data_IF_976750821851
#
_entry.id   IF_976750821851
#
_cell.length_a   1.000
_cell.length_b   1.000
_cell.length_c   1.000
_cell.angle_alpha   90.00
_cell.angle_beta   90.00
_cell.angle_gamma   90.00
#
_symmetry.space_group_name_H-M   'P 1'
#
loop_
_entity.id
_entity.type
_entity.pdbx_description
1 polymer ?
#
# COMPACT_ATOMS: atom_id res chain seq x y z
N UNK A 1 61.31 -40.47 -15.29
CA UNK A 1 60.31 -39.81 -14.33
C UNK A 1 59.95 -38.19 -14.25
N UNK A 2 60.87 -37.55 -15.27
CA UNK A 2 61.14 -36.52 -15.19
C UNK A 2 60.53 -35.25 -16.48
N UNK A 3 60.35 -36.66 -17.52
CA UNK A 3 59.56 -35.74 -19.20
C UNK A 3 58.05 -35.86 -18.90
N UNK A 4 57.30 -36.02 -18.50
CA UNK A 4 55.73 -35.76 -17.87
C UNK A 4 55.60 -34.56 -17.17
N UNK A 5 56.44 -33.83 -16.20
CA UNK A 5 56.10 -33.00 -15.91
C UNK A 5 55.67 -31.45 -16.64
N UNK A 6 56.86 -31.26 -18.07
CA UNK A 6 56.94 -30.13 -18.73
C UNK A 6 55.97 -29.93 -19.36
N UNK A 7 55.09 -31.06 -19.86
CA UNK A 7 53.61 -30.55 -20.70
C UNK A 7 52.52 -30.20 -19.95
N UNK A 8 52.48 -30.78 -18.55
CA UNK A 8 51.34 -30.51 -17.48
C UNK A 8 51.36 -28.73 -17.60
N UNK A 9 52.41 -28.18 -17.66
CA UNK A 9 52.70 -26.86 -16.61
C UNK A 9 52.14 -25.90 -18.14
N UNK A 10 52.70 -26.53 -19.19
CA UNK A 10 52.35 -25.88 -20.60
C UNK A 10 50.89 -25.52 -20.94
N UNK A 11 50.16 -26.43 -20.78
CA UNK A 11 48.53 -26.53 -20.79
C UNK A 11 47.90 -26.08 -19.93
N UNK A 12 48.13 -25.91 -18.77
CA UNK A 12 47.76 -25.06 -17.29
C UNK A 12 47.98 -23.83 -18.15
N UNK A 13 48.81 -23.24 -18.58
CA UNK A 13 49.12 -21.86 -18.58
C UNK A 13 48.56 -21.30 -20.00
N UNK A 14 48.44 -22.69 -20.82
CA UNK A 14 47.82 -22.02 -22.04
C UNK A 14 46.05 -21.65 -21.76
N UNK A 15 45.62 -22.73 -20.97
CA UNK A 15 43.88 -22.66 -20.81
C UNK A 15 43.52 -21.17 -19.81
N UNK A 16 44.74 -20.72 -18.50
CA UNK A 16 44.35 -19.75 -18.39
C UNK A 16 44.94 -18.27 -18.90
N UNK A 17 45.49 -18.12 -19.98
CA UNK A 17 45.64 -17.30 -21.11
C UNK A 17 44.15 -17.16 -21.85
N UNK A 18 43.08 -18.23 -22.68
CA UNK A 18 42.60 -18.24 -22.73
C UNK A 18 41.22 -17.45 -21.79
N UNK A 19 41.09 -18.42 -20.90
CA UNK A 19 40.17 -17.63 -19.87
C UNK A 19 40.35 -16.39 -19.58
N UNK A 20 41.18 -15.42 -19.47
CA UNK A 20 41.58 -14.21 -19.05
C UNK A 20 40.89 -13.39 -20.53
N UNK A 21 41.41 -13.63 -21.37
CA UNK A 21 40.74 -13.46 -22.94
C UNK A 21 39.66 -13.39 -23.06
N UNK A 22 38.99 -14.30 -22.55
CA UNK A 22 37.12 -14.56 -22.89
C UNK A 22 36.93 -13.78 -21.54
N UNK A 23 37.36 -13.41 -20.48
CA UNK A 23 36.29 -12.69 -19.09
C UNK A 23 36.49 -11.31 -19.55
N UNK A 24 37.86 -10.93 -20.75
CA UNK A 24 37.66 -9.29 -21.21
C UNK A 24 37.04 -8.89 -22.23
N UNK A 25 36.36 -9.91 -22.49
CA UNK A 25 35.29 -9.58 -23.83
C UNK A 25 33.65 -9.68 -23.88
N UNK A 26 33.43 -9.88 -22.32
CA UNK A 26 32.04 -9.91 -21.67
C UNK A 26 31.95 -8.31 -21.21
N UNK A 27 32.98 -7.29 -20.92
CA UNK A 27 32.53 -6.36 -20.07
C UNK A 27 32.26 -5.11 -20.84
N UNK A 28 32.18 -5.41 -21.94
CA UNK A 28 31.28 -3.66 -22.62
C UNK A 28 29.60 -4.16 -22.98
N UNK A 29 28.94 -3.97 -21.87
CA UNK A 29 27.70 -3.69 -22.23
C UNK A 29 26.62 -3.84 -20.71
N UNK A 30 27.19 -3.51 -19.60
CA UNK A 30 26.72 -2.85 -18.38
C UNK A 30 26.31 -1.06 -18.57
N UNK A 31 24.96 -1.08 -18.67
CA UNK A 31 24.44 0.06 -18.76
C UNK A 31 25.19 0.67 -17.08
N UNK A 32 25.80 1.74 -17.11
CA UNK A 32 26.37 2.19 -15.77
C UNK A 32 24.61 2.99 -15.09
N UNK A 33 24.62 2.53 -14.38
CA UNK A 33 23.54 3.01 -12.95
C UNK A 33 23.35 4.47 -13.39
N UNK A 34 24.64 5.41 -14.02
CA UNK A 34 24.31 6.54 -13.62
C UNK A 34 23.47 7.05 -15.09
N UNK A 35 23.26 6.39 -15.81
CA UNK A 35 22.67 6.44 -17.64
C UNK A 35 20.84 6.27 -17.18
N UNK A 36 20.96 5.53 -15.87
CA UNK A 36 19.39 5.61 -15.74
C UNK A 36 18.75 6.76 -14.87
N UNK A 37 19.74 7.08 -14.50
CA UNK A 37 19.60 8.27 -13.63
C UNK A 37 18.90 9.59 -14.12
N UNK A 38 18.85 10.03 -15.40
CA UNK A 38 18.83 11.02 -16.59
C UNK A 38 17.62 10.86 -17.31
N UNK A 39 16.96 9.75 -17.21
CA UNK A 39 15.58 10.02 -18.08
C UNK A 39 14.34 9.28 -17.13
N UNK A 40 14.47 9.76 -15.63
CA UNK A 40 12.99 10.10 -15.20
C UNK A 40 12.92 11.89 -15.42
N UNK A 41 11.68 11.83 -16.12
CA UNK A 41 11.24 12.98 -16.45
C UNK A 41 11.18 14.00 -15.16
N UNK A 42 11.95 14.68 -14.74
CA UNK A 42 11.16 15.67 -13.51
C UNK A 42 10.61 16.45 -13.99
N UNK A 43 9.55 16.11 -15.33
CA UNK A 43 8.55 17.63 -15.38
C UNK A 43 7.51 17.12 -14.42
N UNK A 44 7.40 17.85 -12.99
CA UNK A 44 6.67 18.44 -12.26
C UNK A 44 5.79 17.50 -12.01
N UNK A 45 5.44 16.50 -11.50
CA UNK A 45 4.32 16.50 -10.46
C UNK A 45 4.09 17.52 -9.67
N UNK A 46 3.47 18.49 -10.06
CA UNK A 46 2.73 19.70 -9.11
C UNK A 46 2.06 18.72 -8.22
N UNK A 47 1.81 18.52 -7.02
CA UNK A 47 1.11 17.81 -6.07
C UNK A 47 -0.26 18.73 -6.31
N UNK A 48 -1.08 18.24 -7.06
CA UNK A 48 -2.79 18.70 -7.24
C UNK A 48 -3.23 18.89 -5.81
N UNK A 49 -3.73 20.09 -5.43
CA UNK A 49 -4.48 19.90 -4.33
C UNK A 49 -5.45 19.34 -3.81
N UNK A 50 -5.04 18.12 -3.28
CA UNK A 50 -5.95 16.99 -2.63
C UNK A 50 -7.08 18.36 -2.36
N UNK A 51 -8.72 17.74 -2.61
CA UNK A 51 -9.53 18.36 -2.34
C UNK A 51 -10.17 17.92 -0.74
N UNK A 52 -9.90 18.51 0.11
CA UNK A 52 -9.73 18.59 1.65
C UNK A 52 -10.94 17.83 2.23
N UNK A 53 -11.46 16.92 1.62
CA UNK A 53 -12.85 16.48 2.68
C UNK A 53 -12.52 16.24 4.01
N UNK A 54 -13.33 16.80 5.00
CA UNK A 54 -13.21 16.37 6.35
C UNK A 54 -14.89 16.58 6.70
N UNK A 55 -15.32 15.62 8.17
CA UNK A 55 -16.01 15.23 8.64
C UNK A 55 -16.13 14.80 9.93
N UNK A 56 -17.13 15.09 10.67
CA UNK A 56 -17.12 15.18 12.37
C UNK A 56 -18.30 14.19 12.64
N UNK A 57 -18.42 13.06 13.18
CA UNK A 57 -19.68 12.73 13.71
C UNK A 57 -19.13 11.22 14.58
N UNK A 58 -20.16 10.38 14.62
CA UNK A 58 -20.27 9.06 15.46
C UNK A 58 -19.75 7.90 14.45
N UNK A 59 -18.92 7.23 14.56
CA UNK A 59 -18.59 5.85 14.28
C UNK A 59 -18.78 4.94 14.99
N UNK A 60 -19.58 3.42 14.25
CA UNK A 60 -19.49 2.30 14.52
C UNK A 60 -18.90 1.53 13.99
N UNK A 61 -19.13 0.30 14.27
CA UNK A 61 -18.63 -0.95 13.38
C UNK A 61 -19.61 -2.43 13.12
N UNK A 62 -18.79 -3.04 12.02
CA UNK A 62 -19.73 -3.70 11.79
C UNK A 62 -19.53 -5.17 13.02
N UNK A 63 -20.61 -5.65 12.86
CA UNK A 63 -20.73 -6.82 13.88
C UNK A 63 -20.46 -8.24 13.29
N UNK A 64 -19.79 -9.52 14.09
CA UNK A 64 -19.32 -10.49 13.60
C UNK A 64 -19.90 -11.50 12.48
N UNK A 65 -21.49 -11.28 12.41
CA UNK A 65 -22.21 -11.98 12.11
C UNK A 65 -22.27 -11.78 10.36
N UNK A 66 -21.58 -10.55 10.30
CA UNK A 66 -21.09 -10.12 8.37
C UNK A 66 -20.26 -10.13 7.82
N UNK A 67 -19.17 -11.53 8.45
CA UNK A 67 -18.43 -11.55 8.01
C UNK A 67 -18.51 -12.58 6.30
N UNK A 68 -17.64 -12.54 5.54
CA UNK A 68 -17.97 -13.21 4.01
C UNK A 68 -19.21 -12.65 3.44
N UNK A 69 -19.61 -11.85 3.66
CA UNK A 69 -21.03 -10.99 2.79
C UNK A 69 -20.33 -10.41 2.22
N UNK A 70 -21.40 -10.07 0.78
CA UNK A 70 -20.93 -9.20 -0.37
C UNK A 70 -20.85 -7.64 0.51
N UNK A 71 -19.95 -6.92 0.12
CA UNK A 71 -20.16 -5.22 0.46
C UNK A 71 -20.81 -4.86 -1.21
N UNK A 72 -21.03 -3.50 -0.73
CA UNK A 72 -21.44 -2.99 -2.05
C UNK A 72 -20.91 -2.93 -3.35
N UNK A 73 -19.17 -2.88 -2.70
CA UNK A 73 -17.98 -2.52 -3.70
C UNK A 73 -18.09 -4.25 -4.25
N UNK A 74 -18.76 -5.07 -4.38
CA UNK A 74 -18.67 -6.48 -4.47
C UNK A 74 -17.97 -7.32 -3.70
N UNK A 75 -17.00 -6.85 -2.96
CA UNK A 75 -16.21 -7.31 -2.22
C UNK A 75 -16.57 -8.20 -1.25
N UNK A 76 -15.75 -9.84 -0.57
CA UNK A 76 -16.25 -10.00 0.56
C UNK A 76 -15.78 -9.35 2.33
N UNK A 77 -16.52 -9.09 2.73
CA UNK A 77 -16.45 -7.93 4.24
C UNK A 77 -15.53 -8.94 4.99
N UNK A 78 -14.82 -8.82 5.81
CA UNK A 78 -13.62 -9.80 6.33
C UNK A 78 -13.10 -8.20 7.75
N UNK A 79 -13.55 -8.73 8.73
CA UNK A 79 -13.59 -8.06 10.15
C UNK A 79 -12.43 -7.65 10.20
N UNK A 80 -11.11 -8.62 9.68
CA UNK A 80 -9.72 -8.31 10.21
C UNK A 80 -8.90 -6.96 9.17
N UNK A 81 -9.63 -6.77 7.83
CA UNK A 81 -9.00 -6.00 7.12
C UNK A 81 -9.85 -4.48 7.96
N UNK A 82 -8.35 -3.04 7.60
CA UNK A 82 -9.09 -1.82 7.70
C UNK A 82 -9.75 -1.45 6.72
N UNK A 83 -11.06 -1.42 6.49
CA UNK A 83 -11.98 -1.15 5.96
C UNK A 83 -13.19 -0.70 6.41
N UNK A 84 -13.92 0.19 5.80
CA UNK A 84 -15.09 0.87 6.38
C UNK A 84 -16.19 0.93 4.94
N UNK A 85 -17.49 1.49 5.40
CA UNK A 85 -18.21 1.91 4.85
C UNK A 85 -18.58 3.64 4.96
N UNK A 86 -19.05 4.32 4.10
CA UNK A 86 -19.30 5.87 4.07
C UNK A 86 -20.49 5.80 3.05
N UNK A 87 -21.16 6.53 3.34
CA UNK A 87 -22.25 6.80 2.58
C UNK A 87 -21.88 7.36 0.47
N UNK A 88 -21.22 8.03 0.91
CA UNK A 88 -20.71 8.87 -0.06
C UNK A 88 -19.38 8.72 -0.85
N UNK A 89 -18.38 8.30 0.17
CA UNK A 89 -17.27 8.49 -0.69
C UNK A 89 -16.68 7.53 -1.80
N UNK A 90 -16.11 7.54 -2.91
CA UNK A 90 -16.04 6.52 -3.46
C UNK A 90 -15.07 5.34 -2.68
N UNK A 91 -15.63 4.18 -3.61
CA UNK A 91 -14.92 2.91 -3.16
C UNK A 91 -13.15 2.89 -3.82
N UNK A 92 -12.40 2.18 -2.74
CA UNK A 92 -10.95 2.66 -2.74
C UNK A 92 -10.52 3.74 -2.02
N UNK A 93 -11.01 4.73 -1.82
CA UNK A 93 -10.73 5.84 -1.05
C UNK A 93 -10.11 5.82 0.02
N UNK A 94 -8.85 6.32 0.50
CA UNK A 94 -8.40 5.91 2.06
C UNK A 94 -8.96 7.22 3.16
N UNK A 95 -9.35 6.57 4.00
CA UNK A 95 -9.35 7.76 4.79
C UNK A 95 -9.03 7.65 6.25
N UNK A 96 -8.28 8.52 6.92
CA UNK A 96 -8.17 8.61 8.29
C UNK A 96 -9.20 8.73 8.50
N UNK A 97 -8.96 8.34 10.30
CA UNK A 97 -10.45 8.26 10.74
C UNK A 97 -9.85 8.20 12.36
N UNK A 98 -10.08 9.35 12.95
CA UNK A 98 -9.20 9.81 14.12
C UNK A 98 -10.40 10.04 15.48
N UNK A 99 -10.30 9.50 16.57
CA UNK A 99 -10.98 9.35 18.10
C UNK A 99 -10.71 11.38 17.94
N UNK A 100 -11.97 11.93 18.20
CA UNK A 100 -12.04 13.35 18.72
C UNK A 100 -10.98 13.53 19.77
N UNK A 101 -11.54 12.75 20.55
CA UNK A 101 -11.09 12.71 22.28
C UNK A 101 -9.41 12.62 22.40
N UNK A 102 -8.83 11.24 22.07
CA UNK A 102 -7.57 11.24 22.01
C UNK A 102 -6.68 11.28 21.14
N UNK A 103 -7.26 11.37 20.15
CA UNK A 103 -6.50 11.96 18.63
C UNK A 103 -5.94 10.86 18.20
N UNK A 104 -6.04 9.26 18.95
CA UNK A 104 -5.50 8.35 17.98
C UNK A 104 -6.50 7.70 16.70
N UNK A 105 -5.79 6.92 15.97
CA UNK A 105 -6.03 7.37 14.13
C UNK A 105 -5.51 6.04 13.61
N UNK A 106 -5.98 5.99 12.87
CA UNK A 106 -6.10 4.52 11.81
C UNK A 106 -6.01 4.86 10.43
N UNK A 107 -5.66 4.52 9.22
CA UNK A 107 -6.42 4.63 7.73
C UNK A 107 -7.14 3.03 7.20
N UNK A 108 -7.70 3.57 7.31
CA UNK A 108 -9.53 2.35 6.89
C UNK A 108 -9.66 2.71 4.43
N UNK A 109 -9.65 1.34 4.16
CA UNK A 109 -9.88 2.04 3.12
C UNK A 109 -11.74 1.56 2.55
N UNK A 110 -12.10 2.69 2.11
CA UNK A 110 -14.13 2.28 1.87
C UNK A 110 -14.14 1.54 0.64
N UNK A 111 -15.12 -0.26 1.26
CA UNK A 111 -15.48 -0.77 0.02
C UNK A 111 -16.88 -0.83 0.53
N UNK A 112 -17.67 -0.15 0.74
CA UNK A 112 -18.90 -0.29 1.39
C UNK A 112 -19.74 1.15 1.69
N UNK A 113 -21.33 0.92 1.19
CA UNK A 113 -22.00 1.98 2.08
C UNK A 113 -22.77 1.50 2.85
N UNK A 114 -22.93 2.98 3.59
CA UNK A 114 -23.58 3.05 4.93
C UNK A 114 -22.95 3.99 5.55
N UNK A 115 -23.49 4.11 6.88
CA UNK A 115 -24.05 4.07 7.58
C UNK A 115 -25.81 4.34 7.27
N UNK A 116 -26.49 3.60 7.44
CA UNK A 116 -28.00 3.50 7.17
C UNK A 116 -28.85 4.10 8.06
N UNK A 117 -27.51 4.55 9.30
CA UNK A 117 -28.02 5.33 10.83
C UNK A 117 -27.97 6.81 10.32
N UNK A 118 -28.69 7.54 10.29
CA UNK A 118 -28.04 9.20 9.75
C UNK A 118 -27.20 9.67 10.95
N UNK A 119 -27.29 9.32 11.95
CA UNK A 119 -26.85 9.41 13.48
C UNK A 119 -24.94 8.51 13.04
N UNK A 120 -24.46 8.17 12.66
CA UNK A 120 -23.27 8.03 12.17
C UNK A 120 -22.85 8.51 11.12
N UNK A 121 -21.58 8.98 10.80
CA UNK A 121 -20.67 9.05 9.25
C UNK A 121 -20.19 7.91 8.83
N UNK A 122 -19.15 6.67 9.52
CA UNK A 122 -18.94 5.43 9.16
C UNK A 122 -19.04 4.54 10.00
N UNK A 123 -19.05 3.58 9.55
CA UNK A 123 -19.00 1.87 10.22
C UNK A 123 -17.69 1.61 9.47
N UNK A 124 -17.13 1.13 11.03
CA UNK A 124 -15.70 0.29 10.51
C UNK A 124 -15.63 -0.65 10.55
N UNK A 125 -14.82 -1.61 10.22
CA UNK A 125 -14.32 -3.18 10.20
C UNK A 125 -14.04 -3.29 11.96
N UNK A 126 -14.29 -4.44 12.26
CA UNK A 126 -14.14 -4.88 13.60
C UNK A 126 -12.70 -4.97 14.09
N UNK A 127 -11.38 -4.79 13.07
CA UNK A 127 -9.85 -4.64 13.22
C UNK A 127 -9.99 -3.24 13.62
N UNK A 128 -10.39 -2.75 12.54
CA UNK A 128 -10.15 -0.93 12.83
C UNK A 128 -10.77 -0.38 13.65
N UNK A 129 -12.10 -1.09 14.76
CA UNK A 129 -12.74 -0.22 15.31
C UNK A 129 -11.86 -0.92 16.71
N UNK A 130 -11.38 -2.00 16.57
CA UNK A 130 -10.45 -2.32 17.87
C UNK A 130 -9.49 -1.86 17.95
N UNK A 131 -8.57 -1.41 17.27
CA UNK A 131 -7.47 -0.56 17.11
C UNK A 131 -8.26 0.64 17.83
N UNK A 132 -8.92 1.03 17.65
CA UNK A 132 -9.54 2.76 18.18
C UNK A 132 -9.96 2.21 19.52
N UNK A 133 -10.55 1.52 19.80
CA UNK A 133 -10.40 1.17 21.14
C UNK A 133 -11.90 1.38 21.13
N UNK A 134 -12.89 1.01 20.06
CA UNK A 134 -14.42 1.76 19.78
C UNK A 134 -15.29 0.33 20.48
N UNK A 135 -14.43 -0.96 20.36
CA UNK A 135 -15.18 -2.53 20.89
C UNK A 135 -15.02 -2.27 22.11
N UNK A 136 -14.38 -1.80 23.33
CA UNK A 136 -14.52 -1.60 24.70
C UNK A 136 -15.42 -0.95 25.30
N UNK A 137 -16.56 -0.47 24.88
CA UNK A 137 -17.44 0.64 25.12
C UNK A 137 -18.90 -0.04 24.26
N UNK A 138 -19.41 1.21 24.54
CA UNK A 138 -20.90 1.16 23.96
C UNK A 138 -21.33 0.70 22.33
N UNK A 139 -19.99 0.58 21.67
CA UNK A 139 -19.64 0.18 20.32
C UNK A 139 -19.71 1.79 19.30
N UNK A 140 -19.90 2.89 19.88
CA UNK A 140 -20.13 4.68 19.56
C UNK A 140 -18.78 5.29 19.63
N UNK A 141 -18.41 5.94 18.87
CA UNK A 141 -17.19 6.59 18.70
C UNK A 141 -17.26 7.95 18.23
N UNK A 142 -17.19 9.11 18.65
CA UNK A 142 -16.59 10.32 17.99
C UNK A 142 -16.00 10.55 17.59
N UNK A 143 -16.03 11.05 16.15
CA UNK A 143 -14.21 10.53 15.35
C UNK A 143 -14.30 11.76 14.70
N UNK A 144 -13.48 12.11 13.95
CA UNK A 144 -12.73 13.55 12.86
C UNK A 144 -12.41 12.22 11.96
N UNK A 145 -12.71 12.38 10.90
CA UNK A 145 -12.30 11.82 8.91
C UNK A 145 -11.86 12.67 8.50
N UNK A 146 -10.86 12.36 7.65
CA UNK A 146 -10.36 13.37 6.04
C UNK A 146 -10.18 11.70 5.40
N UNK A 147 -9.70 12.11 4.01
CA UNK A 147 -9.42 12.10 2.85
C UNK A 147 -8.18 11.89 3.21
N UNK A 148 -7.23 11.03 2.61
CA UNK A 148 -5.99 11.16 2.93
C UNK A 148 -5.24 10.52 0.96
N UNK A 149 -6.75 10.19 0.50
CA UNK A 149 -5.94 9.53 -1.16
C UNK A 149 -7.25 8.61 -1.56
N UNK A 150 -7.32 9.52 -2.58
CA UNK A 150 -8.49 9.05 -3.62
C UNK A 150 -8.15 7.95 -4.70
N UNK A 151 -9.41 7.13 -4.78
CA UNK A 151 -8.83 6.16 -5.83
C UNK A 151 -8.60 6.38 -6.92
N UNK A 152 -7.70 6.22 -7.47
CA UNK A 152 -6.77 6.07 -9.44
C UNK A 152 -7.78 6.58 -9.92
N UNK A 153 -7.90 7.97 -11.16
CA UNK A 153 -9.00 7.68 -11.73
C UNK A 153 -9.79 9.13 -11.28
N UNK A 154 -10.04 9.43 -9.96
CA UNK A 154 -11.08 9.76 -9.10
C UNK A 154 -10.83 11.09 -9.29
N UNK A 155 -11.60 11.94 -10.37
CA UNK A 155 -11.66 14.11 -9.95
C UNK A 155 -12.57 14.42 -8.76
N UNK A 156 -12.30 14.70 -7.65
CA UNK A 156 -13.23 15.14 -7.34
C UNK A 156 -13.77 16.50 -7.38
N UNK A 157 -14.80 16.71 -7.53
CA UNK A 157 -15.11 18.12 -8.13
C UNK A 157 -15.26 18.99 -7.15
#
# INVERSE_FOLDING_TARGET
MFHQIKYKISILVLLLGVFYFWVDAQTQDTPRITDFALSIPTDSVKPQPIKKFKQTGIASYYAKKFNGRRTASGERYSGKKLTAAHRTLPFGTLVRVADAKTGKWLVVRINDRGPYNRKRIIDLSYEAARQLGITKGAGLLKVKIRVVEWPEGYKPN
#
